data_IF_384038029387
#
_entry.id   IF_384038029387
#
_cell.length_a   1.000
_cell.length_b   1.000
_cell.length_c   1.000
_cell.angle_alpha   90.00
_cell.angle_beta   90.00
_cell.angle_gamma   90.00
#
_symmetry.space_group_name_H-M   'P 1'
#
loop_
_entity.id
_entity.type
_entity.pdbx_description
1 polymer ?
#
# COMPACT_ATOMS: atom_id res chain seq x y z
N UNK A 1 -57.83 -4.63 -52.83
CA UNK A 1 -56.11 -5.30 -52.79
C UNK A 1 -55.52 -5.14 -51.21
N UNK A 2 -56.15 -4.87 -50.37
CA UNK A 2 -55.82 -4.43 -48.92
C UNK A 2 -56.19 -5.13 -47.58
N UNK A 3 -56.13 -6.14 -47.75
CA UNK A 3 -55.83 -7.63 -46.39
C UNK A 3 -55.00 -7.66 -45.80
N UNK A 4 -53.67 -8.24 -46.89
CA UNK A 4 -52.43 -8.34 -46.65
C UNK A 4 -51.74 -7.38 -45.87
N UNK A 5 -52.18 -6.15 -46.24
CA UNK A 5 -51.28 -4.50 -46.12
C UNK A 5 -51.79 -4.34 -44.08
N UNK A 6 -52.67 -4.84 -43.80
CA UNK A 6 -53.32 -4.59 -42.54
C UNK A 6 -52.08 -5.75 -41.18
N UNK A 7 -52.28 -7.21 -41.68
CA UNK A 7 -51.55 -8.05 -40.74
C UNK A 7 -50.18 -7.93 -40.69
N UNK A 8 -49.57 -7.55 -41.92
CA UNK A 8 -47.83 -6.91 -41.89
C UNK A 8 -47.37 -5.82 -41.09
N UNK A 9 -48.81 -4.65 -40.63
CA UNK A 9 -48.40 -3.73 -39.63
C UNK A 9 -48.51 -3.74 -38.24
N UNK A 10 -49.90 -5.05 -37.78
CA UNK A 10 -49.81 -5.85 -37.07
C UNK A 10 -48.76 -6.40 -35.86
N UNK A 11 -47.99 -7.51 -37.09
CA UNK A 11 -46.99 -8.22 -36.77
C UNK A 11 -45.94 -6.95 -36.56
N UNK A 12 -45.26 -5.92 -37.25
CA UNK A 12 -44.76 -5.25 -36.80
C UNK A 12 -44.42 -4.18 -35.47
N UNK A 13 -45.84 -3.82 -35.65
CA UNK A 13 -46.16 -3.21 -33.93
C UNK A 13 -45.98 -4.22 -32.67
N UNK A 14 -46.42 -5.54 -33.19
CA UNK A 14 -46.17 -6.59 -32.20
C UNK A 14 -44.76 -6.74 -32.18
N UNK A 15 -43.98 -6.93 -33.05
CA UNK A 15 -42.53 -7.01 -32.79
C UNK A 15 -41.98 -5.84 -31.91
N UNK A 16 -42.14 -4.72 -31.81
CA UNK A 16 -41.55 -3.37 -31.03
C UNK A 16 -42.38 -3.59 -30.11
N UNK A 17 -43.45 -3.62 -29.95
CA UNK A 17 -43.53 -3.88 -28.08
C UNK A 17 -42.97 -5.03 -27.45
N UNK A 18 -42.33 -6.16 -27.93
CA UNK A 18 -41.53 -7.14 -27.78
C UNK A 18 -40.07 -6.66 -27.06
N UNK A 19 -40.06 -5.86 -28.38
CA UNK A 19 -38.23 -5.28 -27.93
C UNK A 19 -38.41 -4.05 -26.99
N UNK A 20 -39.75 -3.70 -26.21
CA UNK A 20 -39.21 -2.30 -25.27
C UNK A 20 -39.63 -2.80 -23.86
N UNK A 21 -39.57 -4.44 -24.00
CA UNK A 21 -39.74 -5.06 -22.16
C UNK A 21 -38.89 -5.73 -22.47
N UNK A 22 -37.11 -5.52 -23.12
CA UNK A 22 -35.69 -5.28 -22.46
C UNK A 22 -35.73 -4.62 -21.42
N UNK A 23 -35.84 -5.08 -20.00
CA UNK A 23 -35.84 -4.48 -18.85
C UNK A 23 -34.52 -4.00 -18.55
N UNK A 24 -33.97 -2.97 -18.92
CA UNK A 24 -32.39 -2.14 -18.17
C UNK A 24 -32.50 -2.83 -17.50
N UNK A 25 -31.81 -4.27 -16.97
CA UNK A 25 -31.19 -4.73 -15.66
C UNK A 25 -29.95 -3.93 -15.58
N UNK A 26 -30.31 -2.17 -15.23
CA UNK A 26 -29.05 -1.84 -14.43
C UNK A 26 -28.48 -2.47 -13.55
N UNK A 27 -27.94 -3.33 -13.71
CA UNK A 27 -26.83 -4.94 -12.87
C UNK A 27 -25.63 -3.53 -12.06
N UNK A 28 -26.41 -2.85 -11.41
CA UNK A 28 -25.32 -2.44 -10.13
C UNK A 28 -24.86 -3.51 -9.74
N UNK A 29 -23.88 -3.59 -10.46
CA UNK A 29 -22.45 -4.22 -9.68
C UNK A 29 -22.29 -3.51 -8.55
N UNK A 30 -22.43 -4.00 -7.57
CA UNK A 30 -22.06 -3.70 -6.36
C UNK A 30 -20.64 -4.16 -6.20
N UNK A 31 -19.92 -2.87 -6.47
CA UNK A 31 -18.69 -2.61 -6.38
C UNK A 31 -18.42 -3.07 -4.74
N UNK A 32 -18.16 -4.37 -4.40
CA UNK A 32 -17.37 -4.65 -3.10
C UNK A 32 -16.86 -3.86 -2.96
N UNK A 33 -16.76 -2.94 -2.23
CA UNK A 33 -15.85 -1.67 -1.03
C UNK A 33 -14.89 -2.94 0.18
N UNK A 34 -13.87 -3.44 -0.55
CA UNK A 34 -13.14 -4.21 0.14
C UNK A 34 -12.34 -3.20 1.05
N UNK A 35 -13.37 -2.74 1.96
CA UNK A 35 -12.00 -1.98 3.03
C UNK A 35 -11.37 -3.38 3.85
N UNK A 36 -10.15 -3.27 3.22
CA UNK A 36 -9.41 -3.92 3.87
C UNK A 36 -8.87 -2.68 5.06
N UNK A 37 -8.81 -3.56 6.13
CA UNK A 37 -8.59 -3.24 7.53
C UNK A 37 -7.22 -2.89 7.38
N UNK A 38 -6.82 -1.57 6.87
CA UNK A 38 -5.00 -1.08 7.24
C UNK A 38 -4.80 -1.06 7.86
N UNK A 39 -3.81 -2.25 8.71
CA UNK A 39 -2.97 -1.61 9.50
C UNK A 39 -2.35 0.00 9.98
N UNK A 40 -2.69 0.56 11.42
CA UNK A 40 -2.41 2.05 12.14
C UNK A 40 -0.68 1.30 11.86
N UNK A 41 0.10 0.29 12.23
CA UNK A 41 1.30 0.18 12.14
C UNK A 41 2.02 -0.19 11.03
N UNK A 42 1.19 0.18 9.68
CA UNK A 42 2.14 -0.37 8.13
C UNK A 42 2.68 0.67 7.34
N UNK A 43 3.69 0.47 6.76
CA UNK A 43 4.44 1.72 5.84
C UNK A 43 3.39 2.64 5.04
N UNK A 44 2.46 2.14 4.30
CA UNK A 44 1.22 2.63 3.91
C UNK A 44 0.73 3.50 4.70
N UNK A 45 0.23 3.30 6.15
CA UNK A 45 -0.53 3.72 7.11
C UNK A 45 0.55 5.24 7.24
N UNK A 46 1.96 4.95 7.42
CA UNK A 46 2.51 6.14 7.63
C UNK A 46 2.80 6.95 6.18
N UNK A 47 2.91 6.83 5.45
CA UNK A 47 3.14 7.53 3.57
C UNK A 47 1.30 8.34 3.70
N UNK A 48 0.62 7.85 4.67
CA UNK A 48 -0.73 8.39 4.01
C UNK A 48 -0.83 9.70 4.76
N UNK A 49 0.06 10.15 5.89
CA UNK A 49 0.11 11.27 6.46
C UNK A 49 -1.22 11.48 7.14
N UNK A 50 -1.91 10.45 8.03
CA UNK A 50 -3.43 10.73 8.79
C UNK A 50 -2.75 10.49 9.94
N UNK A 51 -1.86 10.56 10.62
CA UNK A 51 -1.39 10.32 12.04
C UNK A 51 0.50 11.44 11.73
N UNK A 52 0.41 12.48 12.43
CA UNK A 52 1.74 13.05 13.05
C UNK A 52 2.94 12.28 13.10
N UNK A 53 3.95 12.04 12.38
CA UNK A 53 5.19 11.26 13.20
C UNK A 53 5.98 11.95 14.45
N UNK A 54 6.59 11.15 15.05
CA UNK A 54 7.34 10.98 16.20
C UNK A 54 8.34 11.96 16.07
N UNK A 55 8.53 12.90 17.32
CA UNK A 55 9.11 14.13 17.21
C UNK A 55 10.68 13.82 17.40
N UNK A 56 11.07 12.65 17.70
CA UNK A 56 12.15 11.99 16.89
C UNK A 56 12.82 11.57 15.63
N UNK A 57 11.54 11.41 14.70
CA UNK A 57 11.87 11.16 13.54
C UNK A 57 10.83 11.97 12.51
N UNK A 58 11.20 13.24 12.62
CA UNK A 58 10.24 14.08 11.70
C UNK A 58 9.86 13.72 10.12
N UNK A 59 8.99 13.65 9.55
CA UNK A 59 8.40 13.48 8.15
C UNK A 59 9.73 13.55 7.12
N UNK A 60 9.53 14.92 7.37
CA UNK A 60 11.06 15.28 6.34
C UNK A 60 12.26 15.39 6.45
N UNK A 61 12.67 14.21 7.22
CA UNK A 61 14.43 13.73 7.79
C UNK A 61 14.32 13.20 6.56
N UNK A 62 15.89 12.54 6.39
CA UNK A 62 16.16 11.69 4.99
C UNK A 62 16.89 10.43 6.22
N UNK A 63 16.87 9.38 5.40
CA UNK A 63 17.51 8.28 5.28
C UNK A 63 19.08 8.65 6.03
N UNK A 64 19.66 9.70 5.14
CA UNK A 64 20.54 9.68 6.05
C UNK A 64 21.18 10.38 7.23
N UNK A 65 20.28 11.14 7.47
CA UNK A 65 19.82 11.95 8.83
C UNK A 65 19.59 11.08 10.06
N UNK A 66 19.14 9.61 9.41
CA UNK A 66 18.56 9.03 10.27
C UNK A 66 19.62 7.68 10.65
N UNK A 67 20.08 7.09 9.61
CA UNK A 67 20.93 5.90 9.19
C UNK A 67 22.41 6.47 9.26
N UNK A 68 22.53 7.48 8.96
CA UNK A 68 23.99 8.04 8.32
C UNK A 68 24.43 7.98 6.73
N UNK A 69 25.52 8.86 6.53
CA UNK A 69 25.79 8.96 5.15
C UNK A 69 26.29 7.69 4.72
N UNK A 70 27.10 6.95 5.06
CA UNK A 70 27.50 5.54 4.45
C UNK A 70 26.33 5.18 4.39
N UNK A 71 24.94 4.36 4.83
CA UNK A 71 24.20 3.44 5.09
C UNK A 71 22.92 4.05 3.85
N UNK A 72 23.15 5.39 3.74
CA UNK A 72 22.26 5.92 2.97
C UNK A 72 22.85 6.05 1.09
N UNK A 73 24.09 6.29 1.15
CA UNK A 73 24.74 6.48 -0.20
C UNK A 73 25.34 4.95 -0.89
N UNK A 74 25.36 3.84 -0.06
CA UNK A 74 25.75 2.57 -0.80
C UNK A 74 24.61 2.21 -1.42
N UNK A 75 23.43 2.32 -1.22
CA UNK A 75 22.34 1.92 -1.84
C UNK A 75 21.22 2.63 -2.14
N UNK A 76 20.93 4.03 -1.62
CA UNK A 76 19.73 4.98 -1.75
C UNK A 76 20.17 6.45 -2.04
N UNK A 77 19.69 7.01 -2.32
CA UNK A 77 20.21 8.43 -2.68
C UNK A 77 20.21 9.31 -1.17
N UNK A 78 21.39 9.79 -0.92
CA UNK A 78 21.01 10.45 0.11
C UNK A 78 20.06 11.64 0.66
N UNK A 79 19.06 11.85 -0.19
CA UNK A 79 18.40 12.97 -0.40
C UNK A 79 16.86 12.22 0.16
N UNK A 80 16.93 11.16 0.07
CA UNK A 80 15.78 9.69 0.26
C UNK A 80 15.31 10.67 1.22
N UNK A 81 13.97 10.93 1.34
CA UNK A 81 13.26 11.29 2.41
C UNK A 81 12.52 10.34 3.38
N UNK A 82 12.41 10.04 4.59
CA UNK A 82 11.24 8.69 5.33
C UNK A 82 10.25 8.71 5.25
N UNK A 83 9.44 9.99 4.85
CA UNK A 83 8.11 9.49 4.06
C UNK A 83 7.89 9.03 2.33
N UNK A 84 8.81 9.08 1.70
CA UNK A 84 8.82 8.40 0.24
C UNK A 84 9.48 7.46 0.69
N UNK A 85 10.48 6.96 1.66
CA UNK A 85 11.01 5.51 1.23
C UNK A 85 9.87 4.54 2.19
N UNK A 86 8.60 4.91 2.64
CA UNK A 86 7.43 4.49 3.15
C UNK A 86 6.70 4.44 2.17
N UNK A 87 6.26 5.18 0.74
CA UNK A 87 5.43 5.12 -0.13
C UNK A 87 6.24 4.13 -1.16
N UNK A 88 7.44 3.55 -1.27
CA UNK A 88 7.79 3.27 -2.48
C UNK A 88 7.18 1.88 -2.85
N UNK A 89 6.88 1.67 -3.79
CA UNK A 89 6.54 0.13 -4.18
C UNK A 89 7.68 -0.59 -5.16
N UNK A 90 8.55 -0.31 -5.29
CA UNK A 90 9.37 -1.04 -5.61
C UNK A 90 10.11 -2.87 -4.70
N UNK A 91 9.49 -2.90 -3.65
CA UNK A 91 9.86 -4.17 -2.86
C UNK A 91 10.19 -5.17 -3.71
N UNK A 92 9.44 -5.69 -4.76
CA UNK A 92 9.82 -6.80 -5.41
C UNK A 92 10.79 -6.76 -6.42
N UNK A 93 11.64 -7.94 -6.16
CA UNK A 93 12.83 -7.64 -6.56
C UNK A 93 14.02 -7.10 -6.06
N UNK A 94 13.76 -6.02 -5.23
CA UNK A 94 14.22 -5.21 -4.19
C UNK A 94 14.42 -5.44 -2.61
N UNK A 95 15.21 -6.60 -2.14
CA UNK A 95 15.43 -6.82 -1.07
C UNK A 95 15.88 -5.94 0.13
N UNK A 96 16.68 -4.75 -0.17
CA UNK A 96 17.11 -3.52 0.24
C UNK A 96 16.13 -2.44 -0.16
N UNK A 97 14.97 -2.23 -0.80
CA UNK A 97 13.89 -1.27 -0.43
C UNK A 97 12.70 -2.26 0.36
N UNK A 98 12.82 -3.22 0.61
CA UNK A 98 11.90 -4.09 1.28
C UNK A 98 12.55 -3.83 2.60
N UNK A 99 13.97 -4.05 2.82
CA UNK A 99 14.56 -3.55 4.08
C UNK A 99 13.94 -2.02 4.52
N UNK A 100 14.59 -1.16 4.18
CA UNK A 100 13.96 0.56 4.23
C UNK A 100 12.62 0.48 4.02
N UNK A 101 11.74 0.45 3.30
CA UNK A 101 10.30 0.43 3.93
C UNK A 101 9.75 -0.40 5.16
N UNK A 102 10.01 -1.40 5.05
CA UNK A 102 9.65 -2.07 6.74
C UNK A 102 10.32 -1.85 7.81
N UNK A 103 11.76 -1.46 7.97
CA UNK A 103 12.68 -1.14 8.92
C UNK A 103 12.04 0.58 9.34
N UNK A 104 12.10 1.38 8.36
CA UNK A 104 11.27 2.90 8.36
C UNK A 104 10.21 2.65 9.23
N UNK A 105 8.89 2.10 9.07
CA UNK A 105 7.80 1.97 9.54
C UNK A 105 7.89 1.23 10.76
N UNK A 106 8.53 -0.12 11.22
CA UNK A 106 9.37 -0.41 12.23
C UNK A 106 9.88 0.92 13.33
N UNK A 107 10.78 1.65 12.56
CA UNK A 107 11.27 2.75 13.79
C UNK A 107 9.97 3.97 14.06
N UNK A 108 9.49 4.08 13.07
CA UNK A 108 8.25 5.00 13.36
C UNK A 108 7.32 4.53 14.59
N UNK A 109 6.80 3.12 14.19
CA UNK A 109 6.33 2.25 15.50
C UNK A 109 6.72 2.32 16.88
N UNK A 110 8.41 1.97 16.95
CA UNK A 110 9.29 2.27 17.86
C UNK A 110 8.92 3.22 18.56
N UNK A 111 8.76 4.20 18.49
CA UNK A 111 8.77 5.29 18.60
C UNK A 111 6.88 5.71 19.50
N UNK A 112 5.97 5.65 18.47
CA UNK A 112 4.80 6.20 18.26
C UNK A 112 4.11 5.05 19.33
N UNK A 113 4.49 3.70 19.35
CA UNK A 113 3.78 2.54 19.55
C UNK A 113 4.43 2.01 20.90
N UNK A 114 3.65 2.51 22.12
CA UNK A 114 4.43 1.55 23.53
C UNK A 114 4.94 0.28 23.78
N UNK A 115 3.93 -0.63 23.02
CA UNK A 115 3.65 -2.30 23.39
C UNK A 115 4.70 -2.53 21.74
N UNK A 116 5.58 -1.77 20.81
CA UNK A 116 5.99 -2.33 19.76
C UNK A 116 7.03 -3.29 19.62
N UNK A 117 7.17 -4.22 19.04
CA UNK A 117 8.14 -5.48 19.59
C UNK A 117 9.51 -5.17 19.62
N UNK A 118 10.12 -4.08 19.05
CA UNK A 118 11.39 -3.11 19.31
C UNK A 118 11.45 -1.78 19.42
N UNK A 119 12.40 -1.60 19.97
CA UNK A 119 12.87 -0.60 20.44
C UNK A 119 13.95 0.59 19.70
N UNK A 120 13.37 1.50 19.33
CA UNK A 120 13.82 2.68 18.28
C UNK A 120 15.49 2.03 18.08
N UNK A 121 16.48 2.24 19.18
CA UNK A 121 17.50 1.74 18.88
C UNK A 121 18.55 0.19 18.13
N UNK A 122 17.13 -0.61 18.62
CA UNK A 122 17.65 -1.73 17.91
C UNK A 122 16.91 -2.11 16.46
N UNK A 123 15.99 -1.38 15.90
CA UNK A 123 15.84 -1.22 14.15
C UNK A 123 16.70 -0.85 13.75
N UNK A 124 17.31 0.35 14.41
CA UNK A 124 18.37 0.80 13.48
C UNK A 124 19.74 -0.01 13.29
N UNK A 125 19.62 -0.69 14.20
CA UNK A 125 21.19 -1.46 14.22
C UNK A 125 20.83 -2.92 13.34
N UNK A 126 19.36 -3.46 13.57
CA UNK A 126 19.40 -4.18 12.60
C UNK A 126 19.16 -3.90 11.32
N UNK A 127 19.35 -2.51 10.82
CA UNK A 127 18.37 -2.34 9.88
C UNK A 127 19.67 -2.66 9.41
N UNK A 128 21.06 -1.96 9.61
CA UNK A 128 22.32 -1.45 9.51
C UNK A 128 23.32 -3.01 9.43
N UNK A 129 22.95 -3.50 10.07
CA UNK A 129 23.44 -5.19 10.13
C UNK A 129 23.16 -6.08 9.18
N UNK A 130 21.51 -5.91 8.30
CA UNK A 130 20.69 -6.80 7.70
C UNK A 130 21.09 -5.73 5.99
N UNK A 131 21.91 -4.79 5.86
CA UNK A 131 22.49 -4.56 4.92
C UNK A 131 23.97 -5.42 4.12
N UNK A 132 24.07 -5.83 4.94
CA UNK A 132 25.50 -6.84 4.75
C UNK A 132 25.49 -7.66 3.37
N UNK A 133 23.88 -8.34 2.97
CA UNK A 133 24.12 -8.65 2.10
C UNK A 133 22.44 -9.24 1.84
N UNK A 134 22.30 -9.16 0.35
CA UNK A 134 20.52 -9.58 0.06
C UNK A 134 19.78 -10.31 0.40
N UNK A 135 19.88 -11.59 1.31
CA UNK A 135 19.59 -12.62 2.14
C UNK A 135 19.27 -11.95 3.47
N UNK A 136 19.86 -11.53 3.88
CA UNK A 136 20.10 -10.58 4.84
C UNK A 136 19.12 -9.40 5.41
N UNK A 137 18.86 -8.73 4.17
CA UNK A 137 18.07 -7.94 3.67
C UNK A 137 16.56 -8.17 3.65
N UNK A 138 16.16 -9.60 3.14
CA UNK A 138 15.12 -10.05 2.56
C UNK A 138 14.67 -10.54 4.10
N UNK A 139 15.12 -11.31 4.92
CA UNK A 139 14.74 -11.77 6.21
C UNK A 139 14.39 -11.03 6.98
N UNK A 140 15.49 -10.04 7.37
CA UNK A 140 15.59 -8.79 8.56
C UNK A 140 13.89 -7.95 7.95
N UNK A 141 13.91 -7.45 6.59
CA UNK A 141 12.44 -6.71 6.06
C UNK A 141 11.20 -7.52 6.21
N UNK A 142 11.31 -9.01 6.33
CA UNK A 142 10.06 -9.95 6.50
C UNK A 142 10.19 -9.80 7.98
N UNK A 143 11.39 -9.76 9.39
CA UNK A 143 11.07 -9.94 10.28
C UNK A 143 10.28 -8.51 10.91
N UNK A 144 10.65 -7.32 10.31
CA UNK A 144 9.85 -5.77 10.49
C UNK A 144 8.85 -6.01 10.14
N UNK A 145 8.46 -6.56 8.55
CA UNK A 145 6.93 -6.74 8.39
C UNK A 145 5.94 -7.40 9.41
N UNK A 146 6.50 -8.44 9.50
CA UNK A 146 5.58 -9.35 10.55
C UNK A 146 5.14 -8.28 12.10
N UNK A 147 6.39 -7.57 12.59
CA UNK A 147 6.31 -7.17 13.99
C UNK A 147 5.50 -5.44 13.62
N UNK A 148 5.32 -5.16 12.66
CA UNK A 148 4.46 -3.89 11.72
C UNK A 148 3.00 -4.59 11.97
N UNK A 149 3.04 -5.65 11.40
CA UNK A 149 1.42 -6.15 11.15
C UNK A 149 0.82 -6.93 12.70
N UNK A 150 1.87 -7.33 13.59
CA UNK A 150 1.68 -7.47 14.96
C UNK A 150 1.61 -6.17 15.90
N UNK A 151 1.65 -5.33 15.35
CA UNK A 151 1.13 -4.07 16.14
C UNK A 151 -0.10 -3.38 16.31
N UNK A 152 -1.11 -3.73 15.49
CA UNK A 152 -2.42 -3.29 15.47
C UNK A 152 -3.64 -4.17 16.09
#
# INVERSE_FOLDING_TARGET
>A
MDSHYSLSRLILVSFCLLCFFAGDSSATRAGFFYTRHRGRCTPQYWSSRREAWPRMVPERSTVEKMFGVMVAKERWRSDLTLVESTARNDEEGNAYGALLKQGIAALLNSYARRSFSYAPWEVKTMLIQAMISEPAARRQAQKFKSANVACD
#
